data_IF_334757862888
#
_entry.id   IF_334757862888
#
_cell.length_a   1.000
_cell.length_b   1.000
_cell.length_c   1.000
_cell.angle_alpha   90.00
_cell.angle_beta   90.00
_cell.angle_gamma   90.00
#
_symmetry.space_group_name_H-M   'P 1'
#
loop_
_entity.id
_entity.type
_entity.pdbx_description
1 polymer ?
#
# COMPACT_ATOMS: atom_id res chain seq x y z
N UNK A 1 -17.22 36.45 43.33
CA UNK A 1 -16.69 35.97 42.12
C UNK A 1 -16.81 34.57 41.20
N UNK A 2 -17.37 34.10 40.45
CA UNK A 2 -17.89 32.76 40.29
C UNK A 2 -17.11 32.45 39.20
N UNK A 3 -16.50 31.43 39.36
CA UNK A 3 -15.46 30.92 38.26
C UNK A 3 -16.36 30.36 37.18
N UNK A 4 -16.25 30.82 35.99
CA UNK A 4 -16.66 30.57 34.53
C UNK A 4 -16.93 29.02 34.65
N UNK A 5 -18.17 28.48 33.69
CA UNK A 5 -17.62 26.57 33.40
C UNK A 5 -16.68 26.78 32.37
N UNK A 6 -15.80 25.88 32.46
CA UNK A 6 -15.24 24.97 31.33
C UNK A 6 -15.44 24.23 30.34
N UNK A 7 -15.73 25.20 29.37
CA UNK A 7 -16.62 24.88 27.99
C UNK A 7 -15.57 23.34 27.49
N UNK A 8 -16.80 22.32 27.86
CA UNK A 8 -16.62 21.01 27.66
C UNK A 8 -16.53 21.19 26.15
N UNK A 9 -16.07 20.60 25.41
CA UNK A 9 -15.19 20.90 24.16
C UNK A 9 -15.65 19.69 23.40
N UNK A 10 -17.54 19.46 23.39
CA UNK A 10 -18.11 18.69 22.34
C UNK A 10 -17.14 18.29 21.06
N UNK A 11 -16.46 17.03 21.52
CA UNK A 11 -16.53 16.35 19.98
C UNK A 11 -16.98 16.44 19.05
N UNK A 12 -17.17 17.39 18.10
CA UNK A 12 -18.25 17.16 16.83
C UNK A 12 -17.91 15.91 16.50
N UNK A 13 -18.96 15.09 15.68
CA UNK A 13 -18.82 14.03 15.19
C UNK A 13 -18.10 14.02 13.66
N UNK A 14 -17.12 12.84 13.64
CA UNK A 14 -15.98 12.94 12.19
C UNK A 14 -16.93 12.83 11.39
N UNK A 15 -16.73 13.41 9.88
CA UNK A 15 -17.31 12.91 9.03
C UNK A 15 -16.93 11.52 8.60
N UNK A 16 -17.53 10.61 7.75
CA UNK A 16 -17.22 9.39 7.27
C UNK A 16 -16.17 9.33 6.97
N UNK A 17 -15.35 10.64 5.85
CA UNK A 17 -14.28 10.61 4.98
C UNK A 17 -13.38 10.64 6.37
N UNK A 18 -13.59 11.71 7.46
CA UNK A 18 -12.41 11.59 8.22
C UNK A 18 -12.19 10.20 9.27
N UNK A 19 -13.41 9.56 9.50
CA UNK A 19 -13.08 8.05 9.95
C UNK A 19 -12.41 7.14 9.35
N UNK A 20 -13.14 7.18 7.90
CA UNK A 20 -12.13 6.25 6.93
C UNK A 20 -10.44 6.77 7.14
N UNK A 21 -9.95 8.06 6.88
CA UNK A 21 -8.57 8.62 6.68
C UNK A 21 -7.94 8.08 7.89
N UNK A 22 -8.52 8.23 9.25
CA UNK A 22 -8.49 8.14 10.85
C UNK A 22 -7.94 6.57 10.46
N UNK A 23 -9.09 4.95 10.49
CA UNK A 23 -8.69 4.14 10.08
C UNK A 23 -7.32 3.09 9.17
N UNK A 24 -7.62 3.95 8.32
CA UNK A 24 -6.33 3.34 6.95
C UNK A 24 -5.09 4.12 7.48
N UNK A 25 -5.15 5.73 8.26
CA UNK A 25 -3.75 5.72 8.71
C UNK A 25 -3.38 5.14 10.05
N UNK A 26 -4.44 4.68 10.86
CA UNK A 26 -4.28 3.95 11.94
C UNK A 26 -3.60 2.58 11.47
N UNK A 27 -4.23 1.82 10.66
CA UNK A 27 -3.69 0.51 10.28
C UNK A 27 -2.23 0.56 9.96
N UNK A 28 -1.80 1.38 8.97
CA UNK A 28 -0.60 1.47 8.86
C UNK A 28 0.53 1.78 9.90
N UNK A 29 -0.07 2.18 11.03
CA UNK A 29 0.53 2.22 12.27
C UNK A 29 0.96 0.96 13.45
N UNK A 30 -0.41 0.13 12.93
CA UNK A 30 -0.63 -0.97 13.50
C UNK A 30 0.21 -2.46 12.82
N UNK A 31 0.36 -2.38 11.46
CA UNK A 31 1.06 -2.97 11.04
C UNK A 31 2.84 -2.77 11.24
N UNK A 32 2.94 -1.66 11.61
CA UNK A 32 4.43 -1.12 11.94
C UNK A 32 4.86 -1.91 13.44
N UNK A 33 3.72 -1.48 14.25
CA UNK A 33 3.93 -1.58 15.70
C UNK A 33 4.27 -2.64 16.40
N UNK A 34 4.48 -4.36 15.85
CA UNK A 34 5.45 -5.39 15.85
C UNK A 34 6.78 -4.78 15.92
N UNK A 35 7.33 -4.05 15.22
CA UNK A 35 8.96 -4.07 14.43
C UNK A 35 9.82 -3.04 15.49
N UNK A 36 10.96 -3.48 15.61
CA UNK A 36 11.55 -2.37 16.45
C UNK A 36 11.80 -0.82 15.33
N UNK A 37 12.79 -0.19 15.79
CA UNK A 37 13.33 0.85 14.77
C UNK A 37 14.82 0.42 13.76
N UNK A 38 14.85 -0.24 14.92
CA UNK A 38 15.95 -1.06 13.63
C UNK A 38 15.39 -1.96 12.37
N UNK A 39 14.37 -2.70 13.06
CA UNK A 39 13.48 -3.57 11.50
C UNK A 39 12.78 -2.55 10.70
N UNK A 40 12.38 -1.47 11.31
CA UNK A 40 12.00 -0.43 10.18
C UNK A 40 13.15 0.42 9.32
N UNK A 41 14.20 0.25 9.70
CA UNK A 41 15.37 0.76 9.02
C UNK A 41 15.73 -0.12 7.77
N UNK A 42 15.98 -1.28 8.08
CA UNK A 42 16.39 -2.82 6.91
C UNK A 42 15.87 -2.59 5.94
N UNK A 43 16.57 -2.48 5.03
CA UNK A 43 15.93 -2.45 3.14
C UNK A 43 17.17 -3.86 2.71
N UNK A 44 16.30 -4.83 2.15
CA UNK A 44 16.91 -6.24 2.16
C UNK A 44 17.48 -6.51 0.75
N UNK A 45 17.18 -5.72 -0.12
CA UNK A 45 17.26 -5.71 -1.64
C UNK A 45 17.13 -4.12 -2.00
N UNK A 46 17.59 -4.08 -3.61
CA UNK A 46 17.33 -2.77 -3.89
C UNK A 46 15.90 -2.16 -4.37
N UNK A 47 15.06 -3.32 -4.50
CA UNK A 47 13.60 -3.05 -5.15
C UNK A 47 12.77 -2.68 -3.83
N UNK A 48 12.42 -3.32 -2.63
CA UNK A 48 11.83 -2.97 -1.45
C UNK A 48 11.88 -1.75 -1.08
N UNK A 49 11.30 -1.18 0.40
CA UNK A 49 11.86 0.07 0.68
C UNK A 49 11.38 -0.26 2.13
N UNK A 50 12.82 0.31 3.45
CA UNK A 50 12.68 0.63 4.58
C UNK A 50 10.99 0.71 5.16
N UNK A 51 10.57 0.02 6.06
CA UNK A 51 9.43 0.05 6.63
C UNK A 51 8.81 1.96 7.28
N UNK A 52 9.73 2.04 7.94
CA UNK A 52 9.82 3.36 8.19
C UNK A 52 9.85 4.55 6.94
N UNK A 53 10.60 4.79 5.92
CA UNK A 53 9.82 5.10 4.20
C UNK A 53 8.55 5.20 4.18
N UNK A 54 7.93 3.18 3.99
CA UNK A 54 6.79 3.36 3.46
C UNK A 54 5.95 4.05 4.71
N UNK A 55 6.14 4.41 5.75
CA UNK A 55 5.21 5.45 6.70
C UNK A 55 5.52 6.89 6.44
N UNK A 56 6.67 7.13 5.68
CA UNK A 56 6.96 8.70 5.60
C UNK A 56 6.04 9.03 3.93
N UNK A 57 6.47 8.01 3.10
CA UNK A 57 6.10 8.22 2.28
C UNK A 57 4.39 8.49 1.64
N UNK A 58 3.80 7.71 2.28
CA UNK A 58 2.16 8.05 2.63
C UNK A 58 1.74 8.87 3.40
N UNK A 59 2.65 9.68 4.13
CA UNK A 59 2.52 10.43 4.52
C UNK A 59 2.68 11.82 3.46
N UNK A 60 3.53 11.65 2.81
CA UNK A 60 4.48 12.63 2.01
C UNK A 60 3.14 13.22 0.66
N UNK A 61 2.21 12.04 0.77
CA UNK A 61 1.81 11.92 -0.10
C UNK A 61 0.27 12.84 -0.15
N UNK A 62 -0.35 13.11 1.55
CA UNK A 62 -1.44 14.06 1.69
C UNK A 62 -0.82 15.16 2.12
N UNK A 63 0.49 15.34 2.60
CA UNK A 63 1.21 16.86 2.68
C UNK A 63 1.11 17.70 1.35
N UNK A 64 1.83 16.59 0.17
CA UNK A 64 1.99 17.15 -1.23
C UNK A 64 0.81 17.30 -2.02
N UNK A 65 -0.20 16.76 -2.03
CA UNK A 65 -1.32 16.63 -2.77
C UNK A 65 -2.42 17.13 -2.24
N UNK A 66 -2.79 17.08 -0.80
CA UNK A 66 -3.69 17.45 -0.32
C UNK A 66 -3.52 18.87 0.10
N UNK A 67 -2.77 18.88 1.66
CA UNK A 67 -2.61 19.81 2.02
C UNK A 67 -1.62 21.38 1.53
N UNK A 68 -0.62 21.13 0.64
CA UNK A 68 -0.28 22.07 0.25
C UNK A 68 -1.49 22.46 -0.91
N UNK A 69 -2.43 21.96 -1.21
CA UNK A 69 -3.26 22.97 -2.50
C UNK A 69 -4.60 22.85 -1.81
N UNK A 70 -4.92 22.11 -0.44
CA UNK A 70 -6.66 22.55 0.34
C UNK A 70 -6.22 23.19 1.18
N UNK A 71 -5.17 23.28 2.33
CA UNK A 71 -4.88 24.23 3.18
C UNK A 71 -3.50 25.07 2.49
N UNK A 72 -3.30 25.66 2.38
CA UNK A 72 -1.94 26.22 1.81
C UNK A 72 -1.19 26.96 3.35
N UNK A 73 -1.51 27.13 4.00
CA UNK A 73 -1.25 27.96 5.26
C UNK A 73 -1.03 26.71 6.28
N UNK A 74 -1.32 25.48 6.07
CA UNK A 74 -0.71 24.14 6.93
C UNK A 74 1.01 24.64 6.76
N UNK A 75 1.80 24.76 8.08
CA UNK A 75 2.93 24.61 7.89
C UNK A 75 3.62 23.15 7.94
N UNK A 76 4.52 23.40 6.47
CA UNK A 76 5.59 22.09 6.03
C UNK A 76 5.57 21.69 7.24
N UNK A 77 6.14 20.45 7.63
CA UNK A 77 6.97 19.79 8.74
C UNK A 77 8.17 19.88 8.54
N UNK A 78 9.10 19.91 7.14
CA UNK A 78 10.46 19.56 6.86
C UNK A 78 10.58 19.36 5.62
N UNK A 79 11.02 20.61 4.54
CA UNK A 79 10.89 20.69 3.20
C UNK A 79 11.94 19.87 2.52
N UNK A 80 13.01 19.01 3.60
CA UNK A 80 13.82 18.21 2.87
C UNK A 80 13.11 17.20 2.47
N UNK A 81 11.79 16.61 3.21
CA UNK A 81 10.73 15.39 2.90
C UNK A 81 10.33 15.98 1.71
N UNK A 82 9.96 16.34 1.17
CA UNK A 82 9.69 16.13 -0.51
C UNK A 82 10.28 16.02 -1.32
N UNK A 83 12.19 15.59 -1.11
CA UNK A 83 12.57 14.57 -2.40
C UNK A 83 13.14 13.37 -1.17
N UNK A 84 13.03 13.25 -0.22
CA UNK A 84 13.58 12.32 0.60
C UNK A 84 12.58 11.22 0.20
N UNK A 85 11.16 11.64 0.29
CA UNK A 85 9.99 10.65 0.13
C UNK A 85 9.17 10.89 -0.97
N UNK A 86 9.81 11.40 -2.16
CA UNK A 86 9.70 11.03 -3.14
C UNK A 86 9.61 9.96 -3.95
N UNK A 87 8.85 9.36 -4.83
CA UNK A 87 8.73 8.01 -5.60
C UNK A 87 9.22 8.10 -7.35
N UNK A 88 8.00 8.06 -7.56
CA UNK A 88 7.92 8.16 -9.03
C UNK A 88 7.82 9.67 -9.53
N UNK A 89 6.77 10.61 -8.42
CA UNK A 89 6.28 11.80 -9.18
C UNK A 89 7.30 12.49 -10.01
N UNK A 90 7.44 12.51 -10.67
CA UNK A 90 8.56 13.20 -11.38
C UNK A 90 8.16 14.82 -11.54
N UNK A 91 7.01 14.92 -11.73
CA UNK A 91 6.58 16.28 -11.69
C UNK A 91 6.89 16.99 -10.27
N UNK A 92 6.70 16.36 -9.25
CA UNK A 92 6.89 17.04 -8.52
C UNK A 92 8.32 17.52 -8.12
N UNK A 93 9.48 16.64 -8.58
CA UNK A 93 10.53 17.34 -8.58
C UNK A 93 11.49 16.16 -8.52
N UNK A 94 12.89 16.42 -7.77
CA UNK A 94 14.20 15.54 -7.41
C UNK A 94 13.23 14.22 -6.13
N UNK A 95 14.01 12.92 -6.59
CA UNK A 95 13.50 12.12 -5.47
C UNK A 95 15.13 11.18 -4.81
N UNK A 96 15.16 10.73 -3.98
CA UNK A 96 15.94 10.12 -3.08
C UNK A 96 16.19 8.32 -3.98
N UNK A 97 17.34 8.18 -4.14
CA UNK A 97 17.42 6.93 -5.20
C UNK A 97 16.81 5.57 -4.39
N UNK A 98 16.14 4.87 -5.19
CA UNK A 98 15.30 3.90 -4.20
C UNK A 98 15.99 2.94 -3.86
N UNK A 99 17.17 2.26 -4.21
CA UNK A 99 17.98 1.24 -3.75
C UNK A 99 19.04 1.40 -2.73
N UNK A 100 19.15 3.05 -2.35
CA UNK A 100 19.67 3.69 -1.11
C UNK A 100 18.58 3.73 0.12
N UNK A 101 17.41 3.70 -0.54
CA UNK A 101 16.62 4.19 1.56
C UNK A 101 16.56 3.61 2.44
N UNK A 102 17.24 2.11 2.64
CA UNK A 102 18.38 1.80 4.03
C UNK A 102 18.96 2.55 4.46
N UNK A 103 20.12 3.42 3.86
CA UNK A 103 20.68 4.23 4.24
C UNK A 103 20.13 5.15 4.48
N UNK A 104 19.10 5.96 4.60
CA UNK A 104 18.34 6.71 5.35
C UNK A 104 18.41 7.09 6.84
N UNK A 105 19.32 6.81 7.41
CA UNK A 105 19.23 7.13 8.51
C UNK A 105 18.86 8.21 9.51
N UNK A 106 18.24 9.71 8.79
CA UNK A 106 17.66 10.60 9.29
C UNK A 106 16.95 11.44 8.37
N UNK A 107 15.58 11.25 8.70
CA UNK A 107 14.87 11.32 10.31
C UNK A 107 14.96 9.98 10.91
N UNK A 108 15.07 9.75 12.19
CA UNK A 108 14.55 8.97 13.09
C UNK A 108 13.53 7.86 12.70
N UNK A 109 13.20 6.54 13.34
CA UNK A 109 11.40 6.41 13.20
C UNK A 109 10.34 7.79 14.46
N UNK A 110 11.47 7.62 14.92
CA UNK A 110 10.46 8.70 16.26
C UNK A 110 9.94 10.19 15.12
N UNK A 111 11.00 10.28 14.10
CA UNK A 111 10.96 11.64 13.90
C UNK A 111 9.90 11.45 12.83
N UNK A 112 9.58 10.26 11.79
CA UNK A 112 8.38 10.14 10.82
C UNK A 112 7.29 9.61 11.76
N UNK A 113 7.12 9.10 12.73
CA UNK A 113 5.78 9.44 13.86
C UNK A 113 5.60 10.65 14.28
N UNK A 114 6.36 11.47 14.15
CA UNK A 114 5.87 12.77 14.28
C UNK A 114 5.34 13.58 13.28
N UNK A 115 6.31 13.54 12.13
CA UNK A 115 5.62 13.83 10.93
C UNK A 115 3.93 13.06 10.57
N UNK A 116 3.86 12.06 10.87
CA UNK A 116 2.30 11.66 10.47
C UNK A 116 1.61 12.18 11.33
N UNK A 117 2.19 12.45 12.78
CA UNK A 117 0.85 13.36 13.86
C UNK A 117 0.63 14.05 12.75
N UNK A 118 1.48 15.30 12.70
CA UNK A 118 1.68 16.71 12.08
C UNK A 118 0.47 16.95 11.01
N UNK A 119 0.86 15.83 9.95
CA UNK A 119 -0.01 15.78 8.50
C UNK A 119 -1.55 15.44 9.15
N UNK A 120 -1.26 14.58 9.70
CA UNK A 120 -2.99 13.88 9.83
C UNK A 120 -4.06 14.66 10.76
N UNK A 121 -3.51 15.71 11.95
CA UNK A 121 -3.60 16.45 12.42
C UNK A 121 -4.60 17.68 11.52
N UNK A 122 -3.58 18.43 10.78
CA UNK A 122 -4.36 19.06 9.76
C UNK A 122 -4.78 18.77 8.62
N UNK A 123 -4.94 16.88 8.25
CA UNK A 123 -6.05 16.34 7.72
C UNK A 123 -7.39 16.48 8.21
N UNK A 124 -7.01 15.60 9.56
CA UNK A 124 -8.98 15.75 10.63
C UNK A 124 -9.40 17.07 10.18
N UNK A 125 -8.30 18.20 10.52
CA UNK A 125 -9.50 19.50 10.57
C UNK A 125 -9.59 20.02 8.88
N UNK A 126 -9.03 19.72 7.83
CA UNK A 126 -9.05 19.90 6.65
C UNK A 126 -11.08 19.32 6.23
N UNK A 127 -10.55 18.05 6.32
CA UNK A 127 -11.63 17.01 6.04
C UNK A 127 -12.86 17.52 6.89
N UNK A 128 -12.86 18.41 8.44
CA UNK A 128 -14.03 18.39 9.25
C UNK A 128 -14.74 19.86 8.86
N UNK A 129 -13.74 20.67 8.08
CA UNK A 129 -13.72 22.35 7.77
C UNK A 129 -14.61 21.97 6.70
N UNK A 130 -14.35 21.00 5.02
CA UNK A 130 -14.85 20.94 4.41
C UNK A 130 -15.95 19.90 3.78
N UNK A 131 -16.06 19.53 4.78
CA UNK A 131 -17.08 18.24 4.51
C UNK A 131 -18.33 18.69 3.54
N UNK A 132 -18.18 17.38 2.45
CA UNK A 132 -18.65 18.02 1.30
C UNK A 132 -18.29 18.32 0.15
N UNK A 133 -16.81 18.32 0.31
CA UNK A 133 -16.39 18.82 -1.22
C UNK A 133 -15.55 18.05 -2.09
N UNK A 134 -16.40 17.41 -2.96
CA UNK A 134 -16.22 16.39 -3.69
C UNK A 134 -14.32 16.54 -4.19
N UNK A 135 -14.08 17.64 -4.81
CA UNK A 135 -12.67 17.47 -5.31
C UNK A 135 -11.69 17.25 -4.14
N UNK A 136 -11.99 17.68 -3.13
CA UNK A 136 -10.97 16.97 -1.89
C UNK A 136 -11.72 15.74 -1.43
N UNK A 137 -12.29 15.53 -1.60
CA UNK A 137 -13.05 13.41 -1.24
C UNK A 137 -12.24 12.92 -2.35
N UNK A 138 -12.61 12.85 -3.56
CA UNK A 138 -11.23 12.63 -4.50
C UNK A 138 -10.23 12.19 -4.42
N UNK A 139 -9.12 13.31 -4.08
CA UNK A 139 -8.01 13.68 -4.08
C UNK A 139 -7.30 12.78 -2.41
N UNK A 140 -8.46 12.86 -1.79
CA UNK A 140 -8.13 12.02 -0.12
C UNK A 140 -8.81 10.53 -0.48
N UNK A 141 -9.24 10.05 -1.30
CA UNK A 141 -9.97 8.24 -1.61
C UNK A 141 -8.23 8.23 -2.76
N UNK A 142 -7.98 8.66 -3.50
CA UNK A 142 -6.70 8.43 -3.93
C UNK A 142 -5.93 7.94 -2.99
N UNK A 143 -5.24 8.93 -2.20
CA UNK A 143 -4.77 9.01 -1.34
C UNK A 143 -4.31 7.49 -0.13
N UNK A 144 -5.90 7.37 0.00
CA UNK A 144 -6.50 6.03 1.23
C UNK A 144 -5.99 4.78 0.07
N UNK A 145 -6.30 4.61 -0.90
CA UNK A 145 -6.32 3.68 -1.92
C UNK A 145 -4.96 3.43 -2.05
N UNK A 146 -3.70 4.30 -2.44
CA UNK A 146 -2.54 4.44 -2.06
C UNK A 146 -1.85 4.10 -0.81
N UNK A 147 -2.20 4.29 0.35
CA UNK A 147 -2.04 4.16 1.42
C UNK A 147 -1.99 2.84 2.02
N UNK A 148 -3.16 1.90 1.36
CA UNK A 148 -3.56 0.75 1.72
C UNK A 148 -2.71 -0.05 0.78
N UNK A 149 -2.38 0.20 -0.67
CA UNK A 149 -1.34 -0.40 -1.82
C UNK A 149 0.03 -0.71 -0.68
N UNK A 150 0.43 0.25 0.58
CA UNK A 150 2.12 0.61 0.86
C UNK A 150 1.56 -0.26 2.01
N UNK A 151 0.49 -0.55 2.38
CA UNK A 151 0.55 -1.39 3.39
C UNK A 151 0.87 -2.89 3.23
N UNK A 152 0.16 -3.45 2.11
CA UNK A 152 0.68 -4.56 1.41
C UNK A 152 2.24 -4.65 1.33
N UNK A 153 2.82 -3.62 0.46
CA UNK A 153 3.86 -3.62 -0.18
C UNK A 153 4.94 -3.70 1.39
N UNK A 154 4.63 -2.93 2.82
CA UNK A 154 5.22 -2.90 3.68
C UNK A 154 5.56 -4.58 4.49
N UNK A 155 4.04 -5.29 4.39
CA UNK A 155 4.35 -6.40 4.64
C UNK A 155 5.40 -7.66 3.63
N UNK A 156 5.23 -7.10 2.81
CA UNK A 156 5.78 -8.22 1.31
C UNK A 156 7.11 -7.86 1.76
N UNK A 157 7.80 -6.36 2.14
CA UNK A 157 9.05 -5.85 2.43
C UNK A 157 9.79 -6.41 3.35
N UNK A 158 9.20 -6.18 4.82
CA UNK A 158 9.46 -6.76 5.91
C UNK A 158 9.40 -8.27 6.08
N UNK A 159 8.92 -8.90 5.55
CA UNK A 159 8.71 -10.34 5.65
C UNK A 159 10.09 -10.76 4.62
N UNK A 160 10.35 -9.86 3.52
CA UNK A 160 11.70 -10.63 2.91
C UNK A 160 12.49 -10.11 3.66
N UNK A 161 12.66 -9.07 4.35
CA UNK A 161 13.92 -8.39 5.27
C UNK A 161 14.00 -9.35 6.45
N UNK A 162 13.02 -9.74 6.98
CA UNK A 162 13.11 -10.96 8.57
C UNK A 162 13.58 -12.38 8.34
N UNK A 163 13.31 -12.70 6.83
CA UNK A 163 13.44 -13.88 6.44
C UNK A 163 15.23 -14.18 6.48
N UNK A 164 15.91 -12.78 6.49
CA UNK A 164 16.90 -12.81 6.16
C UNK A 164 18.22 -12.55 7.50
N UNK A 165 17.42 -12.43 8.29
CA UNK A 165 17.65 -11.69 9.81
C UNK A 165 17.78 -13.41 10.50
N UNK A 166 19.07 -13.52 10.78
CA UNK A 166 19.37 -14.80 11.87
C UNK A 166 18.48 -14.54 13.28
N UNK A 167 18.04 -14.71 14.15
CA UNK A 167 17.43 -15.12 15.17
C UNK A 167 16.09 -14.01 15.43
N UNK A 168 15.31 -13.58 14.42
CA UNK A 168 14.00 -13.06 14.07
C UNK A 168 13.19 -14.23 14.37
N UNK A 169 12.46 -13.84 15.15
CA UNK A 169 10.91 -14.53 15.74
C UNK A 169 9.81 -14.61 14.67
N UNK A 170 10.07 -14.00 13.28
CA UNK A 170 9.16 -13.45 12.17
C UNK A 170 8.49 -12.15 12.65
N UNK A 171 7.69 -12.04 11.75
CA UNK A 171 6.25 -10.80 12.28
C UNK A 171 5.68 -10.82 13.04
N UNK A 172 4.81 -12.07 13.39
CA UNK A 172 3.89 -12.16 13.54
C UNK A 172 3.58 -13.85 14.11
N UNK A 173 2.90 -14.03 14.67
CA UNK A 173 2.53 -15.32 15.33
C UNK A 173 1.82 -16.64 13.83
N UNK A 174 2.30 -17.27 13.50
CA UNK A 174 1.62 -18.17 12.25
C UNK A 174 0.21 -18.51 12.98
N UNK A 175 -0.68 -17.81 11.57
CA UNK A 175 -2.05 -18.63 11.54
C UNK A 175 -2.54 -19.93 11.34
N UNK A 176 -3.06 -20.17 12.16
CA UNK A 176 -3.34 -21.75 11.68
C UNK A 176 -3.86 -22.13 10.53
N UNK A 177 -3.35 -22.93 9.94
CA UNK A 177 -3.77 -23.30 8.57
C UNK A 177 -4.99 -24.72 8.69
N UNK A 178 -6.12 -24.39 8.23
CA UNK A 178 -7.05 -25.45 8.17
C UNK A 178 -6.17 -26.40 7.07
N UNK A 179 -6.62 -27.75 7.76
CA UNK A 179 -5.69 -28.64 6.99
C UNK A 179 -6.96 -28.88 6.06
N UNK A 180 -6.94 -28.98 4.52
CA UNK A 180 -7.73 -29.12 3.14
C UNK A 180 -7.29 -29.98 2.40
N UNK A 181 -8.06 -31.11 2.14
CA UNK A 181 -7.88 -31.84 1.04
C UNK A 181 -8.46 -31.11 -0.31
N UNK A 182 -6.81 -31.34 -0.92
CA UNK A 182 -7.26 -30.38 -2.39
C UNK A 182 -8.49 -31.06 -3.10
N UNK A 183 -9.38 -30.40 -3.84
CA UNK A 183 -10.32 -31.28 -4.50
C UNK A 183 -9.60 -31.45 -6.07
N UNK A 184 -9.92 -32.39 -6.67
CA UNK A 184 -9.67 -32.62 -7.79
C UNK A 184 -9.49 -31.09 -9.49
N UNK A 185 -8.62 -31.24 -9.42
CA UNK A 185 -8.75 -30.04 -10.37
C UNK A 185 -9.32 -30.46 -12.10
N UNK A 186 -10.43 -29.28 -12.21
CA UNK A 186 -10.87 -29.89 -13.48
C UNK A 186 -11.01 -28.43 -14.34
N UNK A 187 -10.72 -28.53 -16.05
CA UNK A 187 -10.58 -27.44 -16.60
C UNK A 187 -11.88 -27.16 -16.92
N UNK A 188 -12.31 -25.58 -16.80
CA UNK A 188 -13.50 -25.07 -17.12
C UNK A 188 -13.37 -24.19 -18.20
N UNK A 189 -14.19 -24.40 -19.49
CA UNK A 189 -14.03 -23.79 -21.10
C UNK A 189 -14.75 -22.96 -21.04
N UNK A 190 -14.53 -22.17 -21.44
CA UNK A 190 -14.99 -20.66 -21.99
C UNK A 190 -14.78 -20.23 -23.07
N UNK A 191 -16.08 -20.02 -23.69
CA UNK A 191 -16.32 -20.07 -26.01
C UNK A 191 -15.57 -18.64 -26.25
N UNK A 192 -14.87 -17.47 -24.95
CA UNK A 192 -14.23 -16.69 -25.70
C UNK A 192 -15.32 -15.66 -26.10
N UNK A 193 -14.44 -14.80 -27.29
CA UNK A 193 -15.52 -13.81 -27.75
C UNK A 193 -15.32 -12.26 -27.64
N UNK A 194 -16.30 -11.53 -27.96
CA UNK A 194 -15.87 -9.98 -27.45
C UNK A 194 -16.26 -9.84 -26.12
N UNK A 195 -15.85 -9.16 -25.09
CA UNK A 195 -16.04 -9.48 -24.00
C UNK A 195 -15.64 -7.56 -23.72
N UNK A 196 -16.10 -6.94 -22.96
CA UNK A 196 -16.10 -5.84 -21.81
C UNK A 196 -14.73 -5.99 -20.82
N UNK A 197 -14.03 -4.99 -21.19
CA UNK A 197 -13.37 -4.75 -19.80
C UNK A 197 -12.31 -3.68 -20.01
N UNK A 198 -12.09 -3.87 -18.05
CA UNK A 198 -11.91 -2.30 -17.40
C UNK A 198 -13.17 -1.36 -17.22
N UNK A 199 -12.57 -0.40 -16.05
CA UNK A 199 -13.90 0.08 -15.04
C UNK A 199 -14.44 1.16 -15.91
N UNK A 200 -16.11 1.02 -15.47
CA UNK A 200 -16.87 2.25 -15.90
C UNK A 200 -17.43 3.16 -14.95
N UNK A 201 -16.52 4.35 -14.24
CA UNK A 201 -17.09 4.96 -13.05
C UNK A 201 -18.38 5.70 -13.62
N UNK A 202 -19.05 5.77 -14.67
CA UNK A 202 -20.14 5.90 -14.52
C UNK A 202 -21.20 4.81 -14.02
N UNK A 203 -21.02 3.33 -14.00
CA UNK A 203 -21.81 2.62 -13.41
C UNK A 203 -22.29 2.41 -12.30
N UNK A 204 -21.15 2.79 -11.36
CA UNK A 204 -21.26 2.36 -9.85
C UNK A 204 -20.68 3.46 -9.13
N UNK A 205 -20.18 4.70 -9.61
CA UNK A 205 -19.39 5.14 -9.16
C UNK A 205 -18.17 4.75 -7.66
N UNK A 206 -17.69 3.67 -8.16
CA UNK A 206 -16.91 3.23 -7.05
C UNK A 206 -15.45 3.51 -7.51
N UNK A 207 -14.36 3.74 -6.83
CA UNK A 207 -13.13 4.40 -6.71
C UNK A 207 -11.90 2.92 -7.71
N UNK A 208 -11.60 3.72 -8.78
CA UNK A 208 -10.70 2.84 -9.56
C UNK A 208 -9.11 3.99 -10.15
N UNK A 209 -8.21 2.90 -10.44
CA UNK A 209 -6.87 3.69 -10.64
C UNK A 209 -6.93 3.77 -12.05
N UNK A 210 -6.23 4.97 -12.74
CA UNK A 210 -6.19 5.24 -13.95
C UNK A 210 -5.83 4.19 -15.10
N UNK A 211 -4.95 3.24 -14.21
CA UNK A 211 -4.59 1.95 -15.49
C UNK A 211 -5.71 1.00 -15.33
N UNK A 212 -7.09 0.96 -14.62
CA UNK A 212 -8.02 0.53 -14.69
C UNK A 212 -9.01 0.94 -15.85
N UNK A 213 -8.72 2.25 -16.81
CA UNK A 213 -9.82 2.96 -17.39
C UNK A 213 -8.65 2.99 -18.68
N UNK A 214 -10.03 3.01 -19.94
CA UNK A 214 -10.91 3.42 -20.03
C UNK A 214 -11.94 1.61 -20.41
N UNK A 215 -13.01 1.44 -20.31
CA UNK A 215 -14.04 0.53 -20.47
C UNK A 215 -13.80 0.39 -21.41
N UNK A 216 -13.04 -0.45 -22.66
CA UNK A 216 -12.87 -0.76 -24.45
C UNK A 216 -13.51 -2.78 -24.24
N UNK A 217 -13.60 -2.87 -25.86
CA UNK A 217 -14.05 -4.26 -26.27
C UNK A 217 -12.79 -5.15 -26.64
N UNK A 218 -12.59 -6.50 -25.87
CA UNK A 218 -11.83 -7.12 -26.36
C UNK A 218 -11.94 -8.25 -26.81
N UNK A 219 -11.57 -9.42 -27.90
CA UNK A 219 -11.78 -10.12 -28.02
C UNK A 219 -10.44 -11.17 -27.46
N UNK A 220 -12.05 -12.27 -27.00
CA UNK A 220 -10.53 -13.86 -26.26
C UNK A 220 -10.97 -14.83 -27.22
N UNK A 221 -9.92 -15.28 -27.50
CA UNK A 221 -10.11 -16.78 -27.94
C UNK A 221 -11.04 -17.77 -27.11
N UNK A 222 -11.31 -18.55 -27.36
CA UNK A 222 -12.00 -19.83 -26.77
C UNK A 222 -10.81 -20.37 -25.27
N UNK A 223 -10.93 -20.44 -24.15
CA UNK A 223 -9.99 -20.94 -23.38
C UNK A 223 -10.51 -22.15 -22.29
N UNK A 224 -9.45 -22.26 -21.26
CA UNK A 224 -10.19 -23.26 -20.43
C UNK A 224 -9.19 -22.39 -18.64
N UNK A 225 -9.56 -22.58 -17.57
CA UNK A 225 -9.31 -21.94 -16.52
C UNK A 225 -9.36 -23.30 -15.48
N UNK A 226 -8.06 -23.62 -15.18
CA UNK A 226 -8.41 -24.46 -13.91
C UNK A 226 -9.60 -23.99 -12.72
N UNK A 227 -9.77 -24.98 -12.06
CA UNK A 227 -10.87 -24.96 -11.01
C UNK A 227 -10.39 -24.63 -9.91
N UNK A 228 -8.84 -24.61 -9.77
CA UNK A 228 -8.63 -24.18 -8.79
C UNK A 228 -6.89 -23.84 -8.85
N UNK A 229 -6.46 -23.13 -8.04
CA UNK A 229 -4.85 -22.82 -7.84
C UNK A 229 -4.25 -24.16 -7.88
N UNK A 230 -2.99 -24.35 -8.31
CA UNK A 230 -2.09 -25.59 -8.62
C UNK A 230 -1.72 -25.37 -6.85
N UNK A 231 -1.70 -26.67 -6.47
CA UNK A 231 -1.13 -26.95 -5.25
C UNK A 231 0.29 -26.84 -4.75
N UNK A 232 0.53 -26.89 -3.68
CA UNK A 232 2.44 -27.66 -3.04
C UNK A 232 2.45 -28.63 -3.84
N UNK A 233 1.58 -29.37 -3.65
CA UNK A 233 2.17 -30.76 -3.63
C UNK A 233 2.05 -30.99 -5.29
N UNK A 234 1.48 -30.67 -6.52
CA UNK A 234 1.62 -30.66 -7.84
C UNK A 234 2.67 -29.94 -7.89
N UNK A 235 3.42 -28.69 -7.08
CA UNK A 235 4.44 -28.08 -7.79
C UNK A 235 5.53 -28.88 -6.98
N UNK A 236 5.41 -29.58 -5.97
CA UNK A 236 6.95 -30.18 -5.55
C UNK A 236 6.90 -31.61 -6.50
N UNK A 237 5.79 -32.19 -7.17
CA UNK A 237 6.20 -32.78 -8.06
C UNK A 237 6.59 -32.60 -9.49
N UNK A 238 6.35 -30.93 -9.92
CA UNK A 238 7.04 -30.37 -10.59
C UNK A 238 8.55 -30.40 -10.16
N UNK A 239 8.75 -29.98 -9.21
CA UNK A 239 10.22 -29.60 -8.73
C UNK A 239 11.46 -31.48 -8.80
N UNK A 240 10.33 -32.14 -8.70
CA UNK A 240 10.74 -33.85 -8.41
C UNK A 240 11.17 -34.35 -9.82
N UNK A 241 10.20 -33.80 -10.60
CA UNK A 241 10.11 -34.42 -12.37
C UNK A 241 11.53 -33.53 -13.12
N UNK A 242 12.73 -32.62 -12.00
CA UNK A 242 13.39 -31.90 -12.58
C UNK A 242 13.06 -30.69 -13.63
N UNK A 243 11.48 -30.14 -13.26
CA UNK A 243 10.94 -28.99 -14.24
C UNK A 243 12.08 -27.94 -13.67
N UNK A 244 13.16 -26.98 -13.02
CA UNK A 244 13.90 -26.21 -13.36
C UNK A 244 15.28 -26.63 -13.77
N UNK A 245 15.89 -27.77 -14.59
CA UNK A 245 16.10 -28.39 -15.57
C UNK A 245 16.41 -28.35 -16.68
N UNK A 246 14.80 -28.03 -17.02
CA UNK A 246 14.34 -28.66 -18.30
C UNK A 246 14.34 -26.97 -19.18
N UNK A 247 14.79 -26.59 -19.89
CA UNK A 247 15.08 -25.19 -20.40
C UNK A 247 13.70 -25.35 -21.29
N UNK A 248 13.11 -25.93 -21.91
CA UNK A 248 11.93 -26.08 -23.09
C UNK A 248 10.71 -25.80 -21.99
N UNK A 249 10.88 -26.02 -21.16
CA UNK A 249 9.83 -24.87 -20.05
C UNK A 249 9.74 -23.98 -19.86
N UNK A 250 10.79 -23.08 -19.88
CA UNK A 250 10.64 -21.69 -19.55
C UNK A 250 11.17 -20.47 -20.48
N UNK A 251 10.77 -19.28 -21.10
CA UNK A 251 11.09 -18.38 -21.71
C UNK A 251 12.49 -17.67 -21.43
N UNK A 252 12.96 -17.20 -22.11
CA UNK A 252 14.61 -16.62 -21.92
C UNK A 252 14.47 -16.18 -20.37
N UNK A 253 13.84 -14.94 -19.83
CA UNK A 253 14.14 -14.28 -18.87
C UNK A 253 14.09 -15.51 -17.77
N UNK A 254 12.71 -16.02 -17.69
CA UNK A 254 12.28 -17.55 -16.71
C UNK A 254 13.76 -17.91 -16.26
N UNK A 255 14.49 -18.53 -17.71
CA UNK A 255 15.08 -19.34 -17.60
C UNK A 255 16.81 -18.76 -16.92
N UNK A 256 17.02 -17.63 -17.79
CA UNK A 256 18.52 -17.10 -16.87
C UNK A 256 18.26 -16.73 -15.17
N UNK A 257 17.30 -16.61 -14.87
CA UNK A 257 16.83 -16.31 -13.17
C UNK A 257 17.26 -17.48 -12.39
#
# INVERSE_FOLDING_TARGET
MEPLPLRDSATRPQTALAQRYARVRGASLALAAPLSAEDCQVQSMPDPSPTKWHLAHITWFFETFVLARHAPQAPVFDPAFKVLFNSYYQGVGAQHPRALRGLVTRPSLADVKRYRAHVDEHMLGLLEARAGDAALAEIVELGLQHEQQHQELLLTDIKHALSHSPGSDGYARRWPIAAVRPQPLRWIGYAGGRVEHGHDASLDGAFCFDNETPRHSVWLAPFELASRPVTYGEFIEFIDDAGYRRPELWLSMGWAG
#
